data_IF_487606386681
#
_entry.id   IF_487606386681
#
_cell.length_a   1.000
_cell.length_b   1.000
_cell.length_c   1.000
_cell.angle_alpha   90.00
_cell.angle_beta   90.00
_cell.angle_gamma   90.00
#
_symmetry.space_group_name_H-M   'P 1'
#
loop_
_entity.id
_entity.type
_entity.pdbx_description
1 polymer ?
#
# COMPACT_ATOMS: atom_id res chain seq x y z
N UNK A 1 11.21 0.48 -2.75
CA UNK A 1 10.87 -1.32 -2.80
C UNK A 1 10.52 -1.41 -4.35
N UNK A 2 10.76 -3.34 -4.85
CA UNK A 2 10.46 -3.53 -6.09
C UNK A 2 8.79 -3.64 -6.20
N UNK A 3 8.18 -4.05 -7.00
CA UNK A 3 7.46 -4.36 -7.32
C UNK A 3 6.83 -5.41 -7.10
N UNK A 4 7.33 -6.59 -7.03
CA UNK A 4 7.06 -7.89 -6.15
C UNK A 4 6.69 -7.30 -4.48
N UNK A 5 7.57 -7.08 -3.98
CA UNK A 5 7.27 -6.93 -2.61
C UNK A 5 6.45 -6.02 -2.02
N UNK A 6 6.26 -4.92 -3.07
CA UNK A 6 4.64 -4.07 -3.28
C UNK A 6 3.80 -4.85 -2.83
N UNK A 7 3.78 -5.90 -3.76
CA UNK A 7 2.37 -6.68 -4.20
C UNK A 7 2.47 -7.61 -2.83
N UNK A 8 3.56 -8.11 -2.13
CA UNK A 8 3.02 -8.86 -1.16
C UNK A 8 2.85 -8.38 0.21
N UNK A 9 3.22 -7.28 0.36
CA UNK A 9 2.55 -6.20 1.62
C UNK A 9 1.18 -6.23 1.01
N UNK A 10 0.62 -5.75 0.09
CA UNK A 10 -0.58 -4.91 -0.03
C UNK A 10 -1.34 -6.51 0.41
N UNK A 11 -0.93 -7.68 -0.40
CA UNK A 11 -1.75 -8.66 -0.33
C UNK A 11 -1.81 -9.08 1.20
N UNK A 12 -0.76 -9.10 1.78
CA UNK A 12 -0.76 -9.46 3.28
C UNK A 12 -2.17 -8.50 4.14
N UNK A 13 -1.82 -7.26 3.85
CA UNK A 13 -2.68 -6.02 4.20
C UNK A 13 -4.60 -6.46 4.46
N UNK A 14 -4.10 -6.88 2.88
CA UNK A 14 -5.98 -7.16 1.89
C UNK A 14 -6.31 -8.50 3.10
N UNK A 15 -5.82 -9.95 3.35
CA UNK A 15 -6.01 -10.35 3.92
C UNK A 15 -6.07 -10.62 5.39
N UNK A 16 -5.89 -9.52 5.94
CA UNK A 16 -5.64 -9.28 7.49
C UNK A 16 -6.91 -8.45 7.68
N UNK A 17 -7.25 -7.00 6.60
CA UNK A 17 -8.11 -6.70 6.76
C UNK A 17 -7.67 -5.52 7.40
N UNK A 18 -6.66 -5.42 7.93
CA UNK A 18 -6.00 -3.87 8.39
C UNK A 18 -4.43 -3.53 7.81
N UNK A 19 -3.60 -2.65 8.18
CA UNK A 19 -2.53 -2.28 7.78
C UNK A 19 -1.38 -3.20 8.44
N UNK A 20 -1.70 -3.95 9.27
CA UNK A 20 -0.74 -5.56 9.49
C UNK A 20 0.32 -4.54 10.51
N UNK A 21 1.58 -5.64 11.00
CA UNK A 21 2.84 -5.15 11.85
C UNK A 21 3.68 -4.83 10.68
N UNK A 22 2.93 -3.84 9.91
CA UNK A 22 4.32 -3.41 8.83
C UNK A 22 4.95 -2.21 9.23
N UNK A 23 6.02 -1.61 8.76
CA UNK A 23 6.65 -0.61 9.22
C UNK A 23 5.11 0.84 8.30
N UNK A 24 5.92 1.98 9.03
CA UNK A 24 4.73 3.03 8.47
C UNK A 24 5.06 3.30 7.18
N UNK A 25 6.28 2.66 6.27
CA UNK A 25 6.28 3.13 4.84
C UNK A 25 5.35 2.22 4.08
N UNK A 26 5.16 1.06 4.88
CA UNK A 26 5.04 -0.43 4.28
C UNK A 26 3.33 -0.37 4.31
N UNK A 27 2.87 0.14 5.62
CA UNK A 27 1.35 0.49 5.73
C UNK A 27 1.01 1.59 5.27
N UNK A 28 1.60 2.71 4.63
CA UNK A 28 1.05 3.69 3.66
C UNK A 28 1.43 3.42 2.67
N UNK A 29 2.06 2.13 2.06
CA UNK A 29 2.44 1.19 0.51
C UNK A 29 1.02 0.92 0.32
N UNK A 30 0.65 0.07 1.46
CA UNK A 30 -0.06 -1.31 1.48
C UNK A 30 -1.44 -0.31 1.34
N UNK A 31 -1.93 0.80 2.41
CA UNK A 31 -2.90 1.78 1.69
C UNK A 31 -3.48 2.03 0.62
N UNK A 32 -2.23 2.82 -0.12
CA UNK A 32 -2.54 3.43 -1.34
C UNK A 32 -2.48 2.14 -2.16
N UNK A 33 -1.97 1.20 -2.52
CA UNK A 33 -2.59 0.55 -3.56
C UNK A 33 -3.54 -0.15 -3.65
N UNK A 34 -4.28 -0.74 -2.04
CA UNK A 34 -5.48 -0.65 -2.03
C UNK A 34 -6.83 0.16 -1.93
N UNK A 35 -6.24 1.16 -2.29
CA UNK A 35 -6.78 2.30 -2.05
C UNK A 35 -7.87 2.84 -0.52
N UNK A 36 -7.18 2.21 0.20
CA UNK A 36 -7.54 2.62 2.03
C UNK A 36 -7.43 3.86 2.47
N UNK A 37 -8.26 5.24 1.68
CA UNK A 37 -8.08 6.22 2.42
C UNK A 37 -7.99 6.41 3.75
N UNK A 38 -8.76 5.46 4.58
CA UNK A 38 -9.64 5.32 5.95
C UNK A 38 -8.45 5.03 6.77
N UNK A 39 -7.60 3.92 5.96
CA UNK A 39 -5.81 3.54 6.87
C UNK A 39 -5.18 5.01 6.79
N UNK A 40 -4.89 5.01 5.44
CA UNK A 40 -4.06 6.72 5.86
C UNK A 40 -4.43 7.20 6.93
N UNK A 41 -5.89 7.48 6.63
CA UNK A 41 -6.20 8.59 7.92
C UNK A 41 -5.70 8.18 9.57
N UNK A 42 -6.27 6.67 9.64
CA UNK A 42 -5.96 6.14 11.46
C UNK A 42 -4.29 6.42 11.37
N UNK A 43 -3.51 6.39 10.38
CA UNK A 43 -1.83 6.27 10.61
C UNK A 43 -1.44 7.92 10.46
N UNK A 44 -2.64 8.92 10.34
CA UNK A 44 -2.25 10.65 10.32
C UNK A 44 -1.69 10.84 9.26
N UNK A 45 -2.23 10.34 7.76
CA UNK A 45 -1.66 10.93 6.85
C UNK A 45 -2.55 10.88 5.60
N UNK A 46 -2.43 12.20 4.98
CA UNK A 46 -3.41 12.20 4.24
C UNK A 46 -2.28 11.81 2.97
N UNK A 47 -3.05 11.69 1.61
CA UNK A 47 -2.36 10.89 0.36
C UNK A 47 -1.29 11.39 -0.02
N UNK A 48 -0.97 12.64 -0.12
CA UNK A 48 -0.22 13.26 -0.59
C UNK A 48 1.12 13.45 0.39
N UNK A 49 1.11 12.90 1.61
CA UNK A 49 1.95 12.82 2.59
C UNK A 49 1.95 11.45 2.60
N UNK A 50 1.52 10.69 2.33
CA UNK A 50 1.53 9.41 2.13
C UNK A 50 2.66 8.95 1.19
N UNK A 51 2.34 9.77 -0.24
CA UNK A 51 3.40 9.97 -1.12
C UNK A 51 4.47 10.31 -1.25
N UNK A 52 4.54 11.02 -0.70
CA UNK A 52 5.88 11.84 0.01
C UNK A 52 6.66 11.00 0.76
N UNK A 53 6.44 10.32 1.57
CA UNK A 53 6.74 9.30 2.86
C UNK A 53 7.36 7.95 2.19
N UNK A 54 6.50 7.45 1.26
CA UNK A 54 7.43 6.45 0.27
C UNK A 54 8.31 6.61 -0.49
N UNK A 55 9.34 5.61 -0.93
CA UNK A 55 10.31 6.03 -1.70
C UNK A 55 9.95 5.94 -2.98
N UNK A 56 10.32 6.80 -3.95
CA UNK A 56 10.00 6.67 -5.26
C UNK A 56 9.90 5.98 -6.41
N UNK A 57 10.83 4.53 -6.01
CA UNK A 57 10.44 3.57 -6.72
C UNK A 57 9.04 3.00 -5.99
N UNK A 58 9.03 2.61 -5.19
CA UNK A 58 7.51 2.44 -4.43
C UNK A 58 6.62 3.32 -5.51
N UNK A 59 6.55 4.43 -5.42
CA UNK A 59 5.07 4.87 -6.05
C UNK A 59 5.28 5.25 -7.23
N UNK A 60 6.19 4.30 -8.06
CA UNK A 60 6.43 3.65 -9.58
C UNK A 60 5.25 2.90 -9.96
N UNK A 61 5.33 1.80 -9.14
CA UNK A 61 4.93 0.32 -8.38
C UNK A 61 3.58 -0.13 -8.01
N UNK A 62 3.19 1.40 -7.60
CA UNK A 62 1.73 1.01 -6.91
C UNK A 62 0.92 1.00 -8.24
N UNK A 63 0.47 1.77 -8.94
CA UNK A 63 -0.78 1.19 -10.36
C UNK A 63 -0.45 -0.29 -10.83
N UNK A 64 1.22 -0.66 -10.59
CA UNK A 64 1.31 -2.12 -11.39
C UNK A 64 0.67 -2.93 -10.17
N UNK A 65 0.95 -3.16 -8.96
CA UNK A 65 0.31 -3.88 -7.88
C UNK A 65 -1.01 -3.84 -7.55
N UNK A 66 -1.83 -2.55 -7.93
CA UNK A 66 -2.97 -2.42 -7.76
C UNK A 66 -3.33 -3.33 -8.83
N UNK A 67 -3.19 -3.50 -9.95
CA UNK A 67 -3.78 -4.51 -11.11
C UNK A 67 -3.81 -5.44 -11.21
N UNK A 68 -2.46 -6.42 -10.03
CA UNK A 68 -2.19 -7.47 -9.99
C UNK A 68 -2.97 -7.84 -8.68
N UNK A 69 -3.43 -7.14 -7.79
CA UNK A 69 -4.14 -7.82 -7.33
C UNK A 69 -5.88 -7.68 -7.21
N UNK A 70 -5.94 -6.81 -8.49
CA UNK A 70 -7.86 -6.70 -8.91
C UNK A 70 -7.76 -7.97 -9.66
N UNK A 71 -6.62 -8.80 -10.32
CA UNK A 71 -6.61 -9.84 -10.99
C UNK A 71 -7.14 -11.34 -10.29
N UNK A 72 -6.25 -11.23 -8.92
CA UNK A 72 -6.45 -12.01 -7.91
C UNK A 72 -7.90 -12.25 -7.01
N UNK A 73 -8.96 -10.95 -7.75
CA UNK A 73 -10.32 -10.91 -6.45
C UNK A 73 -10.07 -10.00 -5.26
N UNK A 74 -8.84 -9.17 -5.11
CA UNK A 74 -8.29 -8.91 -3.83
C UNK A 74 -8.53 -6.90 -4.24
#
# INVERSE_FOLDING_TARGET
>A
MNLQRTIEIARAAARLGEPGPLSTGEALTAALVLNRHDWLAELGYTIAQALDRIDSDTAQHLRDAERALRQEGL
#
